data_IF_696546868336
#
_entry.id   IF_696546868336
#
_cell.length_a   1.000
_cell.length_b   1.000
_cell.length_c   1.000
_cell.angle_alpha   90.00
_cell.angle_beta   90.00
_cell.angle_gamma   90.00
#
_symmetry.space_group_name_H-M   'P 1'
#
loop_
_entity.id
_entity.type
_entity.pdbx_description
1 polymer ?
#
# COMPACT_ATOMS: atom_id res chain seq x y z
N UNK A 1 -12.60 -43.96 8.00
CA UNK A 1 -10.88 -43.29 7.71
C UNK A 1 -10.82 -42.54 9.24
N UNK A 2 -10.21 -43.00 10.30
CA UNK A 2 -9.66 -42.06 11.08
C UNK A 2 -9.20 -40.82 10.42
N UNK A 3 -9.23 -39.65 10.40
CA UNK A 3 -8.72 -38.54 10.50
C UNK A 3 -7.20 -39.22 11.76
N UNK A 4 -5.94 -38.69 11.14
CA UNK A 4 -4.99 -38.91 12.27
C UNK A 4 -4.81 -36.78 12.85
N UNK A 5 -5.47 -37.00 14.16
CA UNK A 5 -5.58 -35.80 14.76
C UNK A 5 -3.57 -35.89 15.23
N UNK A 6 -3.50 -35.16 14.30
CA UNK A 6 -1.88 -34.30 15.08
C UNK A 6 -2.06 -33.83 16.04
N UNK A 7 -1.37 -34.52 16.96
CA UNK A 7 -1.18 -34.15 18.50
C UNK A 7 -0.62 -32.40 18.19
N UNK A 8 -1.39 -31.38 17.63
CA UNK A 8 -0.22 -30.29 17.72
C UNK A 8 -0.75 -29.90 19.10
N UNK A 9 0.35 -30.15 19.99
CA UNK A 9 0.56 -29.06 21.61
C UNK A 9 -0.05 -27.54 21.37
N UNK A 10 -0.70 -26.79 21.49
CA UNK A 10 -0.88 -25.67 21.46
C UNK A 10 0.46 -24.31 21.64
N UNK A 11 1.05 -24.26 20.85
CA UNK A 11 2.02 -23.63 21.22
C UNK A 11 1.42 -21.94 21.41
N UNK A 12 1.84 -21.75 22.58
CA UNK A 12 1.16 -20.36 23.60
C UNK A 12 1.54 -19.07 22.54
N UNK A 13 2.94 -19.72 21.55
CA UNK A 13 3.28 -18.39 20.57
C UNK A 13 2.61 -18.25 19.33
N UNK A 14 1.64 -19.26 18.80
CA UNK A 14 0.74 -19.16 17.68
C UNK A 14 -0.87 -18.64 18.15
N UNK A 15 -1.28 -17.18 17.28
CA UNK A 15 -2.38 -16.93 18.17
C UNK A 15 -3.39 -17.40 17.51
N UNK A 16 -4.21 -17.95 18.19
CA UNK A 16 -5.61 -18.63 17.61
C UNK A 16 -6.13 -17.90 17.79
N UNK A 17 -7.10 -17.62 15.95
CA UNK A 17 -7.99 -16.83 15.60
C UNK A 17 -9.09 -16.92 16.95
N UNK A 18 -9.62 -15.35 17.36
CA UNK A 18 -10.52 -14.83 18.01
C UNK A 18 -10.92 -14.41 17.52
N UNK A 19 -12.47 -13.62 18.24
CA UNK A 19 -13.61 -13.33 17.56
C UNK A 19 -12.74 -11.81 17.50
N UNK A 20 -13.50 -10.68 16.41
CA UNK A 20 -13.27 -9.64 16.09
C UNK A 20 -13.01 -8.80 17.21
N UNK A 21 -12.67 -7.63 17.64
CA UNK A 21 -12.24 -6.93 18.65
C UNK A 21 -12.16 -7.67 20.00
N UNK A 22 -11.68 -9.39 20.31
CA UNK A 22 -11.26 -9.78 21.30
C UNK A 22 -9.41 -10.19 21.12
N UNK A 23 -9.24 -10.08 22.40
CA UNK A 23 -7.55 -10.03 22.29
C UNK A 23 -7.44 -10.90 23.70
N UNK A 24 -7.71 -11.98 24.16
CA UNK A 24 -7.96 -12.33 25.74
C UNK A 24 -6.23 -13.26 25.87
N UNK A 25 -5.62 -13.58 24.82
CA UNK A 25 -4.52 -14.03 25.21
C UNK A 25 -3.34 -13.70 24.62
N UNK A 26 -2.33 -13.52 25.77
CA UNK A 26 -0.84 -12.31 25.40
C UNK A 26 -0.13 -13.65 25.05
N UNK A 27 0.58 -13.21 23.67
CA UNK A 27 1.22 -13.97 22.74
C UNK A 27 2.40 -12.99 22.34
N UNK A 28 3.56 -13.72 21.99
CA UNK A 28 5.61 -12.84 21.77
C UNK A 28 5.53 -12.62 20.18
N UNK A 29 5.10 -11.72 19.97
CA UNK A 29 5.86 -10.57 18.75
C UNK A 29 6.84 -11.71 17.84
N UNK A 30 7.83 -11.75 18.85
CA UNK A 30 8.59 -12.19 17.88
C UNK A 30 8.54 -14.11 17.53
N UNK A 31 7.88 -14.94 18.06
CA UNK A 31 7.76 -16.10 17.74
C UNK A 31 6.79 -16.03 16.87
N UNK A 32 5.60 -15.32 16.83
CA UNK A 32 4.80 -15.01 15.71
C UNK A 32 5.25 -15.02 14.08
N UNK A 33 6.85 -13.72 14.52
CA UNK A 33 7.59 -13.43 13.04
C UNK A 33 8.26 -14.47 12.84
N UNK A 34 8.73 -15.60 13.74
CA UNK A 34 9.80 -16.82 13.60
C UNK A 34 8.32 -17.77 12.95
N UNK A 35 7.49 -17.88 13.59
CA UNK A 35 6.81 -18.92 12.76
C UNK A 35 5.73 -18.42 11.39
N UNK A 36 5.70 -17.16 10.92
CA UNK A 36 5.60 -16.37 9.76
C UNK A 36 6.98 -17.12 8.75
N UNK A 37 7.98 -16.57 9.28
CA UNK A 37 9.17 -17.17 8.50
C UNK A 37 8.62 -18.33 8.10
N UNK A 38 8.73 -18.73 8.99
CA UNK A 38 9.20 -20.65 8.83
C UNK A 38 7.85 -21.07 7.42
N UNK A 39 6.89 -20.79 7.12
CA UNK A 39 6.05 -20.90 6.67
C UNK A 39 5.59 -20.39 5.05
N UNK A 40 6.24 -19.40 5.27
CA UNK A 40 6.02 -17.82 4.37
C UNK A 40 6.94 -18.07 3.47
N UNK A 41 7.06 -18.16 2.24
CA UNK A 41 8.31 -17.61 1.47
C UNK A 41 8.61 -16.25 1.36
N UNK A 42 9.96 -15.99 1.29
CA UNK A 42 10.49 -14.81 1.23
C UNK A 42 9.73 -13.52 0.24
N UNK A 43 8.72 -14.30 -1.26
CA UNK A 43 7.92 -13.63 -1.96
C UNK A 43 7.09 -13.05 -1.23
N UNK A 44 6.20 -13.76 -0.24
CA UNK A 44 5.19 -13.46 -0.02
C UNK A 44 5.25 -12.61 1.03
N UNK A 45 6.62 -11.85 1.70
CA UNK A 45 6.47 -11.13 2.93
C UNK A 45 7.68 -9.74 2.26
N UNK A 46 8.26 -9.96 1.18
CA UNK A 46 9.62 -9.24 1.07
C UNK A 46 8.93 -8.63 -0.49
N UNK A 47 9.12 -7.69 -0.72
CA UNK A 47 9.40 -7.32 -2.17
C UNK A 47 10.70 -7.61 -2.67
N UNK A 48 10.70 -8.85 -4.04
CA UNK A 48 11.70 -9.04 -4.65
C UNK A 48 12.02 -8.48 -6.09
N UNK A 49 13.36 -7.69 -6.40
CA UNK A 49 13.37 -7.09 -7.83
C UNK A 49 13.62 -8.63 -8.69
N UNK A 50 12.35 -9.17 -9.34
CA UNK A 50 12.29 -10.04 -10.10
C UNK A 50 12.88 -9.44 -11.44
N UNK A 51 13.04 -10.01 -12.52
CA UNK A 51 13.48 -9.61 -14.13
C UNK A 51 12.34 -9.05 -14.56
N UNK A 52 12.23 -8.60 -15.09
CA UNK A 52 10.46 -8.04 -15.43
C UNK A 52 10.18 -9.18 -16.77
N UNK A 53 11.03 -9.98 -17.49
CA UNK A 53 10.76 -10.88 -18.79
C UNK A 53 10.24 -11.87 -17.81
N UNK A 54 10.62 -12.63 -16.62
CA UNK A 54 9.98 -13.36 -15.47
C UNK A 54 9.00 -12.87 -15.32
N UNK A 55 9.11 -11.73 -14.81
CA UNK A 55 7.91 -11.42 -14.22
C UNK A 55 6.62 -11.36 -15.20
N UNK A 56 6.56 -10.65 -16.23
CA UNK A 56 5.78 -10.23 -17.03
C UNK A 56 4.92 -11.90 -17.65
N UNK A 57 6.34 -13.50 -17.82
CA UNK A 57 5.89 -14.48 -17.65
C UNK A 57 4.58 -15.11 -16.74
N UNK A 58 4.99 -15.06 -15.72
CA UNK A 58 4.13 -15.49 -14.16
C UNK A 58 3.08 -14.69 -13.86
N UNK A 59 3.04 -13.24 -14.35
CA UNK A 59 1.95 -12.49 -14.56
C UNK A 59 0.62 -13.03 -15.92
N UNK A 60 1.28 -13.49 -16.48
CA UNK A 60 0.26 -14.04 -18.01
C UNK A 60 -0.26 -15.47 -17.93
N UNK A 61 0.63 -15.96 -17.00
CA UNK A 61 0.34 -17.55 -16.33
C UNK A 61 -0.59 -17.45 -15.75
N UNK A 62 -0.43 -16.62 -14.96
CA UNK A 62 -1.49 -16.68 -13.76
C UNK A 62 -2.56 -15.85 -13.94
N UNK A 63 -2.93 -14.69 -14.97
CA UNK A 63 -4.04 -14.15 -15.44
C UNK A 63 -4.47 -15.05 -16.53
N UNK A 64 -3.89 -16.12 -17.35
CA UNK A 64 -4.18 -16.66 -18.17
C UNK A 64 -4.30 -15.46 -19.22
N UNK A 65 -3.41 -14.44 -19.81
CA UNK A 65 -3.77 -13.98 -21.01
C UNK A 65 -3.00 -14.27 -21.65
N UNK A 66 -2.67 -13.82 -22.89
CA UNK A 66 -1.71 -14.51 -24.16
C UNK A 66 -0.65 -12.91 -23.95
N UNK A 67 0.24 -13.09 -24.71
CA UNK A 67 1.38 -12.35 -25.50
C UNK A 67 1.18 -10.94 -25.53
N UNK A 68 -0.07 -10.90 -26.94
CA UNK A 68 -0.81 -9.65 -27.19
C UNK A 68 -1.36 -8.66 -26.34
N UNK A 69 -2.29 -9.73 -25.56
CA UNK A 69 -2.62 -8.60 -24.15
C UNK A 69 -1.48 -8.26 -23.42
N UNK A 70 -0.84 -8.97 -22.81
CA UNK A 70 0.49 -8.75 -22.30
C UNK A 70 0.86 -7.51 -22.79
N UNK A 71 1.23 -7.41 -23.55
CA UNK A 71 1.84 -6.26 -24.73
C UNK A 71 0.86 -4.91 -24.69
N UNK A 72 0.32 -5.02 -24.76
CA UNK A 72 -1.11 -4.00 -24.72
C UNK A 72 -1.38 -3.39 -23.27
N UNK A 73 -1.41 -4.27 -22.84
CA UNK A 73 -1.51 -4.03 -21.17
C UNK A 73 -0.83 -2.95 -20.43
N UNK A 74 0.96 -3.49 -21.27
CA UNK A 74 1.80 -2.69 -20.72
C UNK A 74 2.29 -1.07 -21.28
N UNK A 75 1.74 -1.44 -23.02
CA UNK A 75 1.68 -0.23 -23.59
C UNK A 75 0.38 0.95 -22.81
N UNK A 76 -0.65 0.25 -22.10
CA UNK A 76 -1.63 1.15 -21.43
C UNK A 76 -1.45 1.54 -20.04
N UNK A 77 -0.67 0.75 -19.57
CA UNK A 77 0.01 0.83 -18.48
C UNK A 77 1.56 1.24 -18.19
N UNK A 78 1.85 1.66 -19.13
CA UNK A 78 3.18 2.47 -18.64
C UNK A 78 3.67 3.74 -18.22
N UNK A 79 4.28 3.76 -17.63
CA UNK A 79 4.82 5.17 -16.90
C UNK A 79 4.09 6.30 -17.57
N UNK A 80 4.43 6.33 -18.66
CA UNK A 80 4.53 7.33 -19.87
C UNK A 80 3.29 7.83 -20.22
N UNK A 81 2.15 6.90 -20.15
CA UNK A 81 0.72 6.72 -20.45
C UNK A 81 0.13 7.41 -19.20
N UNK A 82 0.23 6.73 -18.45
CA UNK A 82 -0.22 7.65 -16.60
C UNK A 82 0.45 8.86 -16.95
N UNK A 83 1.63 9.42 -17.35
CA UNK A 83 1.80 10.93 -17.06
C UNK A 83 0.68 12.05 -17.41
N UNK A 84 0.74 13.07 -16.78
CA UNK A 84 -0.15 13.96 -17.32
C UNK A 84 -0.08 15.37 -17.72
N UNK A 85 1.52 15.23 -17.80
CA UNK A 85 2.57 16.15 -18.55
C UNK A 85 3.32 15.78 -19.61
N UNK A 86 3.83 16.28 -19.92
CA UNK A 86 4.97 16.13 -21.61
C UNK A 86 6.45 15.61 -21.11
N UNK A 87 6.65 14.70 -21.46
CA UNK A 87 8.31 14.24 -20.76
C UNK A 87 9.25 15.54 -20.12
N UNK A 88 9.12 16.44 -20.95
CA UNK A 88 10.15 17.72 -20.79
C UNK A 88 9.62 18.31 -19.35
N UNK A 89 8.77 18.18 -19.04
CA UNK A 89 8.01 19.06 -18.32
C UNK A 89 8.18 18.73 -17.21
N UNK A 90 9.97 19.03 -16.26
CA UNK A 90 9.63 18.77 -14.83
C UNK A 90 8.59 19.32 -14.03
N UNK A 91 7.19 18.34 -13.69
CA UNK A 91 6.37 19.06 -12.63
C UNK A 91 7.01 18.80 -11.09
N UNK A 92 7.58 20.02 -10.54
CA UNK A 92 7.34 20.34 -9.04
C UNK A 92 6.34 19.75 -8.61
N UNK A 93 6.56 18.53 -7.69
CA UNK A 93 5.43 17.75 -6.93
C UNK A 93 5.31 18.72 -5.57
N UNK A 94 6.07 19.95 -5.79
CA UNK A 94 5.21 20.94 -4.37
C UNK A 94 4.04 21.72 -4.94
N UNK A 95 4.15 21.92 -6.18
CA UNK A 95 3.10 22.70 -6.77
C UNK A 95 1.78 21.97 -6.78
N UNK A 96 1.07 22.79 -6.01
CA UNK A 96 -0.71 22.30 -6.23
C UNK A 96 -1.48 22.80 -7.66
N UNK A 97 -2.31 22.11 -8.42
CA UNK A 97 -2.89 22.60 -9.50
C UNK A 97 -3.96 23.38 -8.70
N UNK A 98 -3.86 24.55 -9.44
CA UNK A 98 -5.47 25.76 -9.36
C UNK A 98 -6.70 25.11 -9.26
N UNK A 99 -7.07 24.43 -10.56
CA UNK A 99 -8.45 23.56 -10.43
C UNK A 99 -8.04 22.17 -9.73
N UNK A 100 -7.74 21.80 -8.56
CA UNK A 100 -8.23 21.17 -8.27
C UNK A 100 -8.91 21.07 -7.50
N UNK A 101 -9.65 19.49 -7.66
CA UNK A 101 -11.07 19.05 -7.20
C UNK A 101 -11.09 18.50 -5.70
N UNK A 102 -9.61 17.50 -5.04
CA UNK A 102 -9.25 16.79 -4.28
C UNK A 102 -8.93 18.26 -3.21
N UNK A 103 -10.32 17.95 -2.25
CA UNK A 103 -9.98 18.98 -1.06
C UNK A 103 -8.67 18.93 -0.34
N UNK A 104 -7.96 17.93 0.04
CA UNK A 104 -6.65 18.26 0.85
C UNK A 104 -5.54 18.96 -0.20
N UNK A 105 -5.90 18.88 -1.61
CA UNK A 105 -4.95 19.78 -2.87
C UNK A 105 -5.48 21.03 -2.21
N UNK A 106 -6.79 21.48 -2.34
CA UNK A 106 -7.21 22.77 -1.95
C UNK A 106 -6.55 22.87 -0.53
N UNK A 107 -6.54 22.51 0.24
CA UNK A 107 -6.19 22.60 1.66
C UNK A 107 -4.64 23.29 1.55
N UNK A 108 -4.19 22.33 0.83
CA UNK A 108 -2.52 22.53 0.84
C UNK A 108 -2.74 23.53 0.07
N UNK A 109 -3.04 24.65 -1.28
CA UNK A 109 -2.71 25.59 -1.38
C UNK A 109 -3.28 26.85 -0.79
N UNK A 110 -4.60 26.52 0.34
CA UNK A 110 -4.76 27.39 0.89
C UNK A 110 -3.21 27.74 1.81
N UNK A 111 -2.88 26.49 2.51
CA UNK A 111 -1.50 27.04 3.14
C UNK A 111 -0.55 27.48 3.07
N UNK A 112 -0.26 27.38 1.07
CA UNK A 112 0.93 27.35 0.68
C UNK A 112 1.12 29.23 0.53
N UNK A 113 -0.01 29.49 0.12
CA UNK A 113 -0.89 30.76 -0.53
C UNK A 113 -0.51 31.86 1.12
N UNK A 114 -1.27 31.57 1.46
CA UNK A 114 -1.38 31.90 3.53
C UNK A 114 0.22 31.73 3.89
N UNK A 115 1.03 31.20 3.76
CA UNK A 115 2.62 30.69 4.25
C UNK A 115 3.13 32.11 3.14
N UNK A 116 2.99 32.43 1.87
CA UNK A 116 3.13 33.35 1.23
C UNK A 116 2.82 34.40 1.79
N UNK A 117 1.82 34.62 2.00
CA UNK A 117 1.32 35.54 2.62
C UNK A 117 0.76 35.88 4.52
N UNK A 118 2.04 35.79 4.92
CA UNK A 118 2.44 36.17 6.23
C UNK A 118 1.49 36.01 7.51
N UNK A 119 1.13 34.80 7.81
CA UNK A 119 0.29 35.32 9.01
C UNK A 119 -1.17 34.05 8.98
N UNK A 120 -0.18 32.39 9.72
CA UNK A 120 -0.67 31.46 10.44
C UNK A 120 -0.10 30.64 11.53
N UNK A 121 -0.84 30.84 12.47
CA UNK A 121 -0.52 30.43 13.65
C UNK A 121 -2.61 29.41 14.54
N UNK A 122 -2.22 28.71 13.46
CA UNK A 122 -3.33 27.76 13.51
C UNK A 122 -2.84 26.47 14.77
N UNK A 123 -3.03 26.25 15.93
CA UNK A 123 -2.60 24.75 16.59
C UNK A 123 -3.20 23.55 15.91
N UNK A 124 -1.98 22.85 15.57
CA UNK A 124 -2.09 21.35 15.46
C UNK A 124 -3.84 20.43 15.94
N UNK A 125 -3.93 20.90 16.91
CA UNK A 125 -5.12 20.02 17.43
C UNK A 125 -6.27 20.83 16.03
N UNK A 126 -6.16 22.07 16.01
CA UNK A 126 -7.61 22.77 15.39
C UNK A 126 -7.35 21.99 13.29
N UNK A 127 -6.07 21.59 13.16
CA UNK A 127 -5.62 21.06 11.64
C UNK A 127 -6.62 19.69 11.84
N UNK A 128 -6.55 18.92 12.89
CA UNK A 128 -6.83 17.45 13.21
C UNK A 128 -8.19 17.14 12.85
N UNK A 129 -9.32 18.62 13.63
CA UNK A 129 -10.84 18.52 13.53
C UNK A 129 -11.35 18.73 12.05
N UNK A 130 -10.57 19.73 11.26
CA UNK A 130 -11.10 19.71 10.03
C UNK A 130 -10.74 18.75 9.17
N UNK A 131 -9.98 17.55 9.30
CA UNK A 131 -10.19 16.12 8.74
C UNK A 131 -11.48 15.49 8.71
N UNK A 132 -12.00 15.33 10.33
CA UNK A 132 -13.10 14.63 10.74
C UNK A 132 -14.59 15.17 10.12
N UNK A 133 -14.45 16.17 9.69
CA UNK A 133 -15.77 16.60 9.42
C UNK A 133 -16.38 16.62 7.63
N UNK A 134 -15.09 15.69 6.91
CA UNK A 134 -15.77 15.35 5.40
C UNK A 134 -16.74 15.00 5.08
#
# INVERSE_FOLDING_TARGET
MAASRRSTDPNPNVPEYEYQDVNTKPFHIGSFRAEWLKRLKPSDYSYQVEDEDTFDAKFAQELGVNAETMMELKSICNVDSLRCHADEETTDPEIVPSDSTLQTLIQRKERQDLKGSKKFFKNRHDLYADELVG
#
